data_IF_580651576405
#
_entry.id   IF_580651576405
#
_cell.length_a   1.000
_cell.length_b   1.000
_cell.length_c   1.000
_cell.angle_alpha   90.00
_cell.angle_beta   90.00
_cell.angle_gamma   90.00
#
_symmetry.space_group_name_H-M   'P 1'
#
loop_
_entity.id
_entity.type
_entity.pdbx_description
1 polymer ?
#
# COMPACT_ATOMS: atom_id res chain seq x y z
N UNK A 1 -3.24 12.31 20.19
CA UNK A 1 -2.79 13.21 19.78
C UNK A 1 -1.89 13.49 21.25
N UNK A 2 -2.08 13.46 22.33
CA UNK A 2 -1.48 14.22 23.19
C UNK A 2 -0.73 13.02 23.72
N UNK A 3 -0.85 11.69 23.42
CA UNK A 3 -0.16 10.70 23.51
C UNK A 3 1.68 10.48 22.79
N UNK A 4 0.76 10.95 21.78
CA UNK A 4 1.87 11.54 20.76
C UNK A 4 3.11 12.26 20.62
N UNK A 5 3.03 13.31 21.52
CA UNK A 5 3.70 14.25 21.99
C UNK A 5 4.53 14.13 22.78
N UNK A 6 4.04 13.09 24.24
CA UNK A 6 4.73 12.63 25.16
C UNK A 6 5.90 11.97 24.77
N UNK A 7 5.13 10.77 24.09
CA UNK A 7 6.37 9.78 23.16
C UNK A 7 7.49 9.94 22.86
N UNK A 8 7.46 11.22 21.95
CA UNK A 8 8.15 11.90 20.94
C UNK A 8 9.08 12.75 21.76
N UNK A 9 8.55 13.36 23.19
CA UNK A 9 9.45 14.19 23.85
C UNK A 9 10.27 12.97 24.63
N UNK A 10 9.82 12.33 25.24
CA UNK A 10 10.65 10.72 25.58
C UNK A 10 11.78 10.35 24.77
N UNK A 11 10.92 10.22 23.75
CA UNK A 11 12.20 9.73 22.44
C UNK A 11 13.05 10.63 22.48
N UNK A 12 12.55 11.89 22.54
CA UNK A 12 13.87 13.24 22.39
C UNK A 12 15.14 12.94 23.65
N UNK A 13 14.41 13.06 24.64
CA UNK A 13 15.17 12.98 26.03
C UNK A 13 16.08 11.63 26.25
N UNK A 14 15.51 10.44 25.74
CA UNK A 14 16.63 9.28 25.39
C UNK A 14 17.25 9.39 24.73
N UNK A 15 17.35 9.73 23.25
CA UNK A 15 18.38 10.26 22.50
C UNK A 15 19.39 11.15 22.62
N UNK A 16 18.84 12.22 23.29
CA UNK A 16 20.04 13.30 24.10
C UNK A 16 20.59 12.45 25.09
N UNK A 17 19.89 11.89 25.53
CA UNK A 17 21.22 11.47 27.21
C UNK A 17 21.93 10.46 26.47
N UNK A 18 21.08 9.57 26.12
CA UNK A 18 22.34 8.81 25.20
C UNK A 18 23.43 9.04 24.70
N UNK A 19 22.95 10.16 23.71
CA UNK A 19 24.36 10.65 22.79
C UNK A 19 25.52 11.50 23.85
N UNK A 20 25.04 12.26 24.79
CA UNK A 20 25.81 12.87 25.64
C UNK A 20 26.59 11.97 26.57
N UNK A 21 25.89 11.06 27.29
CA UNK A 21 26.37 9.29 27.51
C UNK A 21 27.26 8.82 27.22
N UNK A 22 27.18 8.65 25.75
CA UNK A 22 28.24 8.80 24.41
C UNK A 22 29.70 9.89 24.55
N UNK A 23 28.92 10.83 24.37
CA UNK A 23 30.28 11.86 24.54
C UNK A 23 30.85 11.50 25.91
N UNK A 24 30.64 11.77 26.93
CA UNK A 24 31.08 11.57 28.07
C UNK A 24 31.52 10.73 28.32
N UNK A 25 31.57 9.48 28.33
CA UNK A 25 31.89 8.27 28.17
C UNK A 25 33.98 8.47 27.71
N UNK A 26 34.56 8.34 28.91
CA UNK A 26 35.70 8.03 28.42
C UNK A 26 35.79 6.60 28.49
N UNK A 27 36.21 6.52 27.08
CA UNK A 27 36.46 4.77 26.77
C UNK A 27 38.60 4.65 27.06
N UNK A 28 37.79 3.61 28.71
CA UNK A 28 39.25 3.21 29.07
C UNK A 28 39.82 1.87 28.26
N UNK A 29 41.19 2.42 27.29
CA UNK A 29 41.62 1.38 26.93
C UNK A 29 42.47 0.86 27.96
N UNK A 30 42.48 -0.29 28.10
CA UNK A 30 43.42 -1.25 28.92
C UNK A 30 44.88 -1.36 27.84
N UNK A 31 45.74 -0.83 29.12
CA UNK A 31 47.11 -0.58 28.48
C UNK A 31 47.80 -2.11 27.91
N UNK A 32 47.52 -3.30 28.41
CA UNK A 32 47.69 -4.54 28.03
C UNK A 32 47.36 -5.28 26.54
N UNK A 33 46.46 -4.70 26.69
CA UNK A 33 45.34 -5.51 25.41
C UNK A 33 45.03 -4.76 24.31
N UNK A 34 44.88 -2.99 24.42
CA UNK A 34 44.59 -2.10 23.73
C UNK A 34 43.32 -2.53 23.60
N UNK A 35 42.39 -2.95 24.29
CA UNK A 35 40.98 -3.35 24.21
C UNK A 35 40.26 -2.22 24.80
N UNK A 36 38.83 -1.57 24.71
CA UNK A 36 38.16 -1.12 25.53
C UNK A 36 37.73 -1.62 26.78
N UNK A 37 37.67 -1.09 27.70
CA UNK A 37 37.89 -1.65 29.16
C UNK A 37 35.96 -1.94 29.27
N UNK A 38 35.82 -3.76 29.68
CA UNK A 38 34.90 -3.94 29.74
C UNK A 38 34.03 -3.87 31.48
N UNK A 39 32.83 -3.50 31.92
CA UNK A 39 32.54 -3.37 33.26
C UNK A 39 31.64 -4.48 33.41
N UNK A 40 31.79 -4.84 34.51
CA UNK A 40 30.88 -6.33 35.15
C UNK A 40 29.76 -5.85 35.67
N UNK A 41 28.49 -6.15 35.44
CA UNK A 41 27.06 -5.85 36.35
C UNK A 41 26.60 -6.64 36.64
N UNK A 42 26.41 -6.79 38.01
CA UNK A 42 26.03 -7.60 38.68
C UNK A 42 24.36 -7.93 37.70
N UNK A 43 23.96 -9.33 37.29
CA UNK A 43 22.60 -9.83 36.75
C UNK A 43 23.07 -9.62 35.44
N UNK A 44 23.76 -8.70 35.18
CA UNK A 44 23.43 -8.34 33.09
C UNK A 44 24.73 -9.12 32.53
N UNK A 45 25.79 -9.67 33.98
CA UNK A 45 27.27 -9.41 32.99
C UNK A 45 28.31 -8.75 32.55
N UNK A 46 29.40 -9.13 31.95
CA UNK A 46 30.36 -7.95 31.05
C UNK A 46 29.95 -7.49 30.14
N UNK A 47 29.22 -6.24 30.45
CA UNK A 47 28.75 -4.97 29.22
C UNK A 47 30.26 -3.95 29.22
N UNK A 48 30.46 -4.03 27.60
CA UNK A 48 31.25 -2.72 27.19
C UNK A 48 30.43 -1.42 27.66
N UNK A 49 32.10 -0.63 27.96
CA UNK A 49 31.05 0.74 28.78
C UNK A 49 30.22 1.19 27.83
N UNK A 50 30.32 1.31 26.76
CA UNK A 50 29.28 2.33 26.06
C UNK A 50 27.96 1.83 25.77
N UNK A 51 27.57 0.16 26.41
CA UNK A 51 26.36 -0.62 25.69
C UNK A 51 25.08 0.51 26.20
N UNK A 52 25.03 0.81 27.79
CA UNK A 52 23.73 1.71 28.07
C UNK A 52 23.27 2.91 27.47
N UNK A 53 24.26 3.40 26.75
CA UNK A 53 24.35 5.12 25.91
C UNK A 53 23.88 4.35 25.10
N UNK A 54 24.08 3.79 23.95
CA UNK A 54 23.86 3.01 22.77
C UNK A 54 21.97 2.43 22.95
N UNK A 55 22.09 1.96 24.18
CA UNK A 55 20.77 1.09 24.27
C UNK A 55 19.50 2.54 24.47
N UNK A 56 19.88 3.59 25.32
CA UNK A 56 19.36 4.96 25.20
C UNK A 56 18.86 5.19 24.05
N UNK A 57 20.11 5.58 22.96
CA UNK A 57 19.93 6.25 21.55
C UNK A 57 19.35 5.56 20.58
N UNK A 58 19.30 4.47 20.55
CA UNK A 58 18.60 3.26 19.47
C UNK A 58 17.17 2.88 20.57
N UNK A 59 17.10 2.88 21.61
CA UNK A 59 15.50 2.48 22.52
C UNK A 59 14.45 4.14 21.82
N UNK A 60 15.42 5.24 21.77
CA UNK A 60 14.77 6.61 21.77
C UNK A 60 14.53 6.64 20.16
N UNK A 61 15.49 6.31 19.47
CA UNK A 61 14.93 5.95 17.93
C UNK A 61 13.62 4.99 17.26
N UNK A 62 14.13 4.05 18.25
CA UNK A 62 13.20 2.98 17.87
C UNK A 62 11.60 3.59 18.37
N UNK A 63 11.52 4.50 19.46
CA UNK A 63 10.52 5.00 20.05
C UNK A 63 9.57 5.93 19.49
N UNK A 64 10.37 6.55 18.75
CA UNK A 64 10.41 7.98 18.08
C UNK A 64 9.69 7.60 16.44
N UNK A 65 10.56 6.17 15.95
CA UNK A 65 10.19 5.93 14.18
C UNK A 65 8.61 5.13 14.81
N UNK A 66 8.11 4.39 16.01
CA UNK A 66 7.02 3.47 16.40
C UNK A 66 6.08 4.96 16.10
N UNK A 67 6.13 5.79 17.56
CA UNK A 67 5.14 7.09 17.64
C UNK A 67 4.68 7.60 16.11
N UNK A 68 5.60 8.35 15.06
CA UNK A 68 5.47 8.32 13.65
C UNK A 68 4.99 7.60 13.08
N UNK A 69 4.61 6.58 13.05
CA UNK A 69 4.16 5.61 12.33
C UNK A 69 2.65 5.49 12.73
N UNK A 70 2.46 5.45 14.12
CA UNK A 70 0.80 5.92 14.88
C UNK A 70 0.57 6.90 14.34
N UNK A 71 1.15 8.05 14.51
CA UNK A 71 0.99 9.58 14.88
C UNK A 71 0.59 10.18 13.63
N UNK A 72 0.93 9.74 12.61
CA UNK A 72 0.75 9.95 10.97
C UNK A 72 0.59 8.78 10.14
N UNK A 73 -0.27 8.23 10.06
CA UNK A 73 -0.69 7.10 9.30
C UNK A 73 -0.89 7.22 8.24
N UNK A 74 -0.43 6.62 6.99
CA UNK A 74 -0.86 7.39 5.78
C UNK A 74 -1.74 7.78 4.99
N UNK A 75 -1.56 8.74 4.54
CA UNK A 75 -3.01 9.67 3.97
C UNK A 75 -3.48 8.85 3.37
N UNK A 76 -4.90 8.03 3.58
CA UNK A 76 -5.83 7.39 2.31
C UNK A 76 -5.83 8.68 0.74
N UNK A 77 -5.35 7.55 0.17
CA UNK A 77 -5.38 8.65 -1.44
C UNK A 77 -6.72 8.10 -2.08
N UNK A 78 -7.21 8.23 -2.67
CA UNK A 78 -8.64 8.22 -3.86
C UNK A 78 -7.45 7.82 -4.73
N UNK A 79 -8.17 6.45 -5.76
CA UNK A 79 -7.68 5.32 -6.96
C UNK A 79 -8.94 5.36 -7.73
N UNK A 80 -9.06 5.85 -9.00
CA UNK A 80 -9.97 5.82 -9.86
C UNK A 80 -9.28 4.68 -11.39
N UNK A 81 -10.37 3.39 -11.07
CA UNK A 81 -10.37 3.44 -12.65
C UNK A 81 -11.46 3.42 -13.04
N UNK A 82 -10.80 3.55 -14.42
CA UNK A 82 -12.27 4.01 -15.94
C UNK A 82 -12.19 3.02 -16.94
N UNK A 83 -13.17 2.56 -17.45
CA UNK A 83 -13.38 1.33 -18.39
C UNK A 83 -14.55 1.81 -18.67
N UNK A 84 -14.97 0.72 -19.87
CA UNK A 84 -15.94 0.92 -20.75
C UNK A 84 -16.25 -0.65 -21.22
N UNK A 85 -17.21 -1.55 -21.58
CA UNK A 85 -17.45 -2.69 -22.30
C UNK A 85 -18.11 -2.18 -23.74
N UNK A 86 -17.68 -2.97 -24.58
CA UNK A 86 -17.90 -2.82 -25.95
C UNK A 86 -18.60 -4.46 -26.72
N UNK A 87 -19.22 -4.80 -27.45
CA UNK A 87 -19.60 -5.90 -28.39
C UNK A 87 -18.81 -6.07 -29.09
N UNK A 88 -18.79 -7.20 -30.18
CA UNK A 88 -17.83 -7.79 -31.24
C UNK A 88 -18.12 -6.80 -31.91
N UNK A 89 -18.79 -5.93 -32.67
CA UNK A 89 -19.29 -4.35 -33.50
C UNK A 89 -18.48 -3.30 -33.55
N UNK A 90 -17.65 -3.45 -32.13
CA UNK A 90 -17.07 -1.61 -31.05
C UNK A 90 -18.14 -0.93 -30.49
N UNK A 91 -19.61 -1.50 -30.34
CA UNK A 91 -20.26 -0.48 -29.65
C UNK A 91 -20.02 -1.08 -28.55
N UNK A 92 -20.58 0.57 -27.62
CA UNK A 92 -19.89 0.50 -26.48
C UNK A 92 -21.74 0.18 -25.75
N UNK A 93 -21.63 -1.22 -24.75
CA UNK A 93 -22.77 -1.57 -24.06
C UNK A 93 -23.17 -0.54 -23.39
N UNK A 94 -24.44 -0.77 -22.78
CA UNK A 94 -25.19 -0.55 -21.43
C UNK A 94 -24.99 -0.82 -20.50
N UNK A 95 -24.55 -0.43 -19.32
CA UNK A 95 -24.51 -0.81 -17.89
C UNK A 95 -26.08 -0.94 -17.29
N UNK A 96 -26.79 0.05 -17.52
CA UNK A 96 -28.55 0.04 -17.10
C UNK A 96 -29.17 -1.59 -16.53
N UNK A 97 -28.56 -2.50 -17.30
CA UNK A 97 -28.73 -3.69 -16.61
C UNK A 97 -28.15 -4.56 -16.27
N UNK A 98 -26.40 -4.30 -16.12
CA UNK A 98 -25.61 -5.03 -15.75
C UNK A 98 -25.65 -4.91 -14.23
N UNK A 99 -24.54 -5.48 -13.56
CA UNK A 99 -23.97 -5.38 -11.89
C UNK A 99 -22.08 -5.36 -12.78
N UNK A 100 -21.65 -4.53 -11.98
CA UNK A 100 -20.47 -4.57 -11.61
C UNK A 100 -19.45 -4.64 -10.14
N UNK A 101 -19.23 -6.09 -10.07
CA UNK A 101 -18.41 -6.39 -8.81
C UNK A 101 -16.94 -6.23 -8.46
N UNK A 102 -16.75 -5.58 -7.74
CA UNK A 102 -15.37 -5.54 -7.68
C UNK A 102 -14.54 -6.73 -6.15
N UNK A 103 -13.65 -7.27 -6.43
CA UNK A 103 -13.45 -8.11 -4.99
C UNK A 103 -11.59 -7.81 -4.50
N UNK A 104 -11.58 -6.81 -3.60
CA UNK A 104 -12.72 -6.61 -2.47
C UNK A 104 -13.29 -6.09 -2.66
N UNK A 105 -14.59 -5.86 -1.81
CA UNK A 105 -16.05 -5.09 -1.54
C UNK A 105 -15.81 -3.33 -1.57
N UNK A 106 -14.70 -3.07 -0.92
CA UNK A 106 -14.97 -1.74 -0.45
C UNK A 106 -14.54 -0.70 -1.40
N UNK A 107 -15.29 -0.44 -2.36
CA UNK A 107 -15.51 0.80 -3.60
C UNK A 107 -16.50 1.14 -3.80
N UNK A 108 -16.42 2.65 -4.58
CA UNK A 108 -18.04 3.38 -4.65
C UNK A 108 -17.81 3.19 -6.50
N UNK A 109 -18.77 2.30 -6.83
CA UNK A 109 -19.02 2.00 -8.17
C UNK A 109 -19.92 3.06 -8.85
N UNK A 110 -19.88 3.84 -9.53
CA UNK A 110 -20.39 4.60 -10.58
C UNK A 110 -20.30 4.58 -12.14
N UNK A 111 -21.46 4.28 -12.57
CA UNK A 111 -21.46 4.51 -13.98
C UNK A 111 -22.05 6.08 -14.36
N UNK A 112 -21.47 6.12 -15.72
CA UNK A 112 -21.54 7.20 -16.04
C UNK A 112 -23.32 7.61 -16.68
N UNK A 113 -23.69 8.89 -16.50
CA UNK A 113 -25.43 8.82 -17.07
C UNK A 113 -25.55 8.37 -18.10
N UNK A 114 -24.58 8.78 -19.29
CA UNK A 114 -25.08 7.82 -20.95
C UNK A 114 -24.96 6.16 -20.86
N UNK A 115 -25.01 5.29 -19.19
CA UNK A 115 -24.74 4.07 -18.73
C UNK A 115 -23.46 3.43 -19.48
N UNK A 116 -22.51 4.05 -20.67
CA UNK A 116 -21.70 3.63 -21.52
C UNK A 116 -19.93 3.45 -20.84
N UNK A 117 -20.01 4.05 -19.55
CA UNK A 117 -18.83 4.05 -19.04
C UNK A 117 -18.72 3.87 -17.64
N UNK A 118 -17.87 3.38 -16.56
CA UNK A 118 -17.57 3.11 -15.63
C UNK A 118 -16.68 3.43 -14.56
N UNK A 119 -16.71 4.23 -13.72
CA UNK A 119 -15.43 4.38 -12.62
C UNK A 119 -16.01 3.68 -11.39
N UNK A 120 -14.66 3.12 -11.11
CA UNK A 120 -14.89 2.77 -9.62
C UNK A 120 -13.93 3.41 -9.20
N UNK A 121 -14.25 3.85 -7.52
CA UNK A 121 -13.67 4.60 -6.78
C UNK A 121 -13.06 3.72 -6.09
N UNK A 122 -12.13 3.44 -5.35
CA UNK A 122 -10.93 2.97 -4.06
C UNK A 122 -10.97 4.24 -3.48
N UNK A 123 -11.36 4.12 -1.49
CA UNK A 123 -11.53 5.09 -1.02
C UNK A 123 -10.81 4.12 -0.09
N UNK A 124 -9.62 4.84 0.66
CA UNK A 124 -8.95 4.75 1.55
C UNK A 124 -7.38 3.35 1.19
N UNK A 125 -7.06 3.79 0.40
CA UNK A 125 -5.94 3.17 -0.71
C UNK A 125 -4.80 4.07 0.13
N UNK A 126 -3.68 3.25 0.81
CA UNK A 126 -2.36 3.82 1.47
C UNK A 126 -1.74 4.26 0.66
N UNK A 127 -1.34 5.29 0.74
CA UNK A 127 0.10 6.26 -0.54
C UNK A 127 1.02 5.36 -0.48
N UNK A 128 1.16 4.91 -1.84
CA UNK A 128 2.26 4.42 -2.11
C UNK A 128 1.98 2.66 -2.49
N UNK A 129 0.62 2.20 -2.14
CA UNK A 129 0.10 1.09 -2.29
C UNK A 129 -0.34 0.67 -3.46
N UNK A 130 -0.08 -0.57 -4.76
CA UNK A 130 -0.44 -0.03 -5.89
C UNK A 130 -1.83 -1.00 -5.77
N UNK A 131 -2.18 -0.56 -7.28
CA UNK A 131 -3.91 -0.45 -7.52
C UNK A 131 -3.77 -2.49 -7.14
N UNK A 132 -3.30 -3.29 -8.14
CA UNK A 132 -3.73 -4.69 -8.02
C UNK A 132 -2.96 -5.63 -6.71
N UNK A 133 -2.58 -4.09 -5.37
CA UNK A 133 -2.77 -5.05 -4.30
C UNK A 133 -3.94 -4.77 -3.48
N UNK A 134 -4.90 -3.79 -3.96
CA UNK A 134 -6.07 -3.14 -3.45
C UNK A 134 -7.40 -3.95 -4.03
N UNK A 135 -7.58 -4.01 -5.35
CA UNK A 135 -8.05 -4.79 -6.23
C UNK A 135 -7.45 -5.81 -6.73
N UNK A 136 -8.43 -7.06 -6.55
CA UNK A 136 -7.54 -8.73 -7.47
C UNK A 136 -8.40 -8.69 -8.48
N UNK A 137 -10.16 -8.60 -8.55
CA UNK A 137 -10.66 -8.93 -9.33
C UNK A 137 -11.50 -8.02 -10.01
N UNK A 138 -11.91 -7.32 -11.27
CA UNK A 138 -13.34 -6.58 -11.38
C UNK A 138 -14.02 -7.64 -12.26
N UNK A 139 -15.38 -8.12 -11.61
CA UNK A 139 -16.72 -8.71 -12.29
C UNK A 139 -17.58 -8.25 -13.12
N UNK A 140 -17.48 -8.69 -14.62
CA UNK A 140 -18.73 -7.66 -15.17
C UNK A 140 -19.73 -8.56 -15.34
N UNK A 141 -21.64 -8.47 -15.01
CA UNK A 141 -22.33 -9.44 -15.50
C UNK A 141 -23.44 -8.62 -15.98
N UNK A 142 -24.09 -9.27 -17.19
CA UNK A 142 -25.23 -8.67 -18.14
C UNK A 142 -26.44 -9.28 -18.00
N UNK A 143 -27.39 -9.13 -18.48
CA UNK A 143 -28.30 -10.56 -19.08
C UNK A 143 -27.98 -10.79 -20.67
N UNK A 144 -27.22 -9.55 -21.41
CA UNK A 144 -27.97 -10.36 -22.31
C UNK A 144 -25.55 -10.82 -22.91
N UNK A 145 -24.87 -10.60 -21.55
CA UNK A 145 -23.42 -10.68 -21.92
C UNK A 145 -22.69 -12.04 -21.22
N UNK A 146 -21.88 -12.63 -21.90
CA UNK A 146 -20.77 -14.08 -21.10
C UNK A 146 -20.41 -13.02 -19.98
N UNK A 147 -20.42 -13.37 -18.79
CA UNK A 147 -19.59 -12.74 -17.65
C UNK A 147 -18.43 -12.25 -18.09
N UNK A 148 -17.90 -11.34 -17.82
CA UNK A 148 -16.21 -11.08 -18.01
C UNK A 148 -15.15 -10.72 -16.47
N UNK A 149 -14.48 -11.05 -16.52
CA UNK A 149 -13.68 -11.12 -15.39
C UNK A 149 -12.25 -10.49 -15.68
N UNK A 150 -11.82 -9.06 -15.30
CA UNK A 150 -10.78 -8.79 -15.12
C UNK A 150 -9.56 -9.37 -14.02
N UNK A 151 -8.37 -9.47 -13.81
CA UNK A 151 -7.30 -9.63 -13.10
C UNK A 151 -6.46 -8.51 -13.07
N UNK A 152 -6.86 -7.44 -12.24
CA UNK A 152 -5.86 -6.89 -12.51
C UNK A 152 -4.45 -6.70 -12.39
N UNK A 153 -3.31 -7.38 -11.75
CA UNK A 153 -2.80 -8.11 -11.19
C UNK A 153 -2.06 -8.44 -12.69
N UNK A 154 -2.56 -9.41 -13.37
CA UNK A 154 -1.61 -10.01 -14.80
C UNK A 154 -2.51 -9.36 -15.80
N UNK A 155 -2.98 -8.18 -16.38
CA UNK A 155 -3.14 -7.15 -16.91
C UNK A 155 -2.27 -6.04 -16.71
N UNK A 156 -1.88 -5.95 -15.53
CA UNK A 156 -0.72 -4.96 -15.21
C UNK A 156 1.12 -5.60 -15.54
N UNK A 157 1.06 -6.96 -15.71
CA UNK A 157 1.96 -7.59 -15.12
C UNK A 157 2.18 -7.83 -16.91
N UNK A 158 1.32 -7.34 -17.67
CA UNK A 158 1.00 -7.56 -19.32
C UNK A 158 1.85 -6.79 -19.79
N UNK A 159 0.99 -5.45 -19.06
CA UNK A 159 0.82 -3.92 -19.37
C UNK A 159 2.68 -3.53 -19.27
N UNK A 160 3.19 -4.11 -18.36
CA UNK A 160 4.99 -3.71 -17.92
C UNK A 160 5.59 -4.39 -19.09
N UNK A 161 5.02 -5.46 -19.24
CA UNK A 161 5.99 -6.51 -20.13
C UNK A 161 5.77 -6.78 -21.63
N UNK A 162 4.83 -5.43 -22.35
CA UNK A 162 4.47 -4.97 -23.62
C UNK A 162 3.84 -6.29 -24.02
N UNK A 163 3.26 -6.86 -23.28
CA UNK A 163 2.15 -7.79 -24.05
C UNK A 163 0.80 -7.17 -24.26
N UNK A 164 -0.27 -7.98 -24.80
CA UNK A 164 -1.23 -7.65 -24.75
C UNK A 164 -1.94 -7.25 -23.59
N UNK A 165 -2.76 -6.07 -22.99
CA UNK A 165 -3.22 -6.05 -21.96
C UNK A 165 -4.39 -5.06 -22.10
N UNK A 166 -5.62 -5.22 -21.78
CA UNK A 166 -6.75 -4.23 -21.21
C UNK A 166 -6.29 -3.14 -20.82
N UNK A 167 -5.30 -2.50 -19.81
CA UNK A 167 -4.64 -1.35 -19.71
C UNK A 167 -4.70 -0.45 -20.90
N UNK A 168 -5.06 0.58 -21.00
CA UNK A 168 -5.04 2.00 -21.87
C UNK A 168 -3.54 2.56 -21.04
N UNK A 169 -3.77 2.47 -19.82
CA UNK A 169 -3.28 4.14 -19.35
C UNK A 169 -2.78 3.62 -17.71
N UNK A 170 -1.88 3.53 -17.17
CA UNK A 170 -1.39 3.55 -15.75
C UNK A 170 -0.82 4.62 -15.04
N UNK A 171 -1.67 5.73 -14.27
CA UNK A 171 -1.33 6.85 -13.88
C UNK A 171 -1.20 6.44 -12.78
N UNK A 172 -0.41 7.70 -11.43
CA UNK A 172 -0.10 7.42 -10.59
C UNK A 172 -1.53 7.72 -9.60
N UNK A 173 -2.54 7.99 -9.80
CA UNK A 173 -3.61 8.20 -8.95
C UNK A 173 -5.22 7.66 -9.54
N UNK A 174 -4.72 6.94 -11.15
CA UNK A 174 -5.77 6.73 -12.36
C UNK A 174 -5.49 5.73 -13.04
N UNK A 175 -6.11 4.77 -13.18
CA UNK A 175 -5.82 3.62 -14.34
C UNK A 175 -6.85 3.42 -15.41
N UNK A 176 -6.67 3.48 -16.73
CA UNK A 176 -8.07 3.59 -17.54
C UNK A 176 -7.81 2.24 -18.21
N UNK A 177 -8.90 1.67 -18.41
CA UNK A 177 -9.05 0.66 -19.44
C UNK A 177 -9.25 0.31 -20.64
N UNK A 178 -9.04 -0.12 -21.88
CA UNK A 178 -9.49 -0.22 -23.07
C UNK A 178 -10.84 -0.82 -23.01
N UNK A 179 -11.62 -0.19 -23.87
CA UNK A 179 -12.77 -0.93 -24.16
C UNK A 179 -12.62 -2.42 -24.50
N UNK A 180 -13.28 -2.80 -23.38
CA UNK A 180 -12.93 -4.77 -22.92
C UNK A 180 -14.05 -5.09 -24.07
N UNK A 181 -13.47 -6.15 -25.29
CA UNK A 181 -14.44 -6.51 -25.79
C UNK A 181 -15.62 -7.90 -25.09
N UNK A 182 -16.18 -8.05 -25.00
CA UNK A 182 -17.61 -8.60 -24.33
C UNK A 182 -18.15 -9.30 -25.57
N UNK A 183 -18.71 -10.81 -25.01
CA UNK A 183 -19.64 -11.43 -26.36
C UNK A 183 -21.02 -11.61 -25.67
N UNK A 184 -22.18 -11.14 -26.51
CA UNK A 184 -23.40 -11.55 -26.56
C UNK A 184 -23.66 -13.01 -26.31
N UNK A 185 -25.20 -13.10 -25.53
CA UNK A 185 -25.55 -14.31 -25.46
C UNK A 185 -26.11 -14.66 -27.04
N UNK A 186 -25.97 -15.77 -27.63
CA UNK A 186 -26.21 -16.13 -29.01
C UNK A 186 -27.95 -16.60 -28.54
N UNK A 187 -28.64 -15.47 -28.84
CA UNK A 187 -30.40 -16.06 -28.51
C UNK A 187 -30.93 -17.30 -29.73
N UNK A 188 -29.63 -17.97 -29.56
CA UNK A 188 -30.30 -19.35 -30.69
C UNK A 188 -29.48 -20.67 -29.37
N UNK A 189 -29.78 -20.70 -28.30
CA UNK A 189 -29.75 -22.31 -27.73
C UNK A 189 -30.94 -22.59 -26.51
N UNK A 190 -32.41 -22.85 -27.14
CA UNK A 190 -33.01 -22.91 -25.98
C UNK A 190 -34.03 -23.97 -27.09
N UNK A 191 -34.10 -25.26 -27.59
CA UNK A 191 -34.48 -26.32 -28.33
C UNK A 191 -34.64 -27.17 -26.79
#
# INVERSE_FOLDING_TARGET
MIIAYVSFVIAGLLILLGFIALLAQKVYIDRETQQPVEVEIPMVGKLKTNVPALAFLFGGLALAYLTFDKAYPPHPVERIIRGSFQNETGQKINFSSGELKVTPADSDIRVSENGKEFTITLKNVKEGQSLEEVIERIHFSHPEVVMEEIVLKDELDAYRSDRESKLKNVGEHAVSLKPIPVKLFDEGGAT
#
